data_IF_747057562001
#
_entry.id   IF_747057562001
#
_cell.length_a   1.000
_cell.length_b   1.000
_cell.length_c   1.000
_cell.angle_alpha   90.00
_cell.angle_beta   90.00
_cell.angle_gamma   90.00
#
_symmetry.space_group_name_H-M   'P 1'
#
loop_
_entity.id
_entity.type
_entity.pdbx_description
1 polymer ?
#
# COMPACT_ATOMS: atom_id res chain seq x y z
N UNK A 1 -7.17 25.20 -10.50
CA UNK A 1 -6.08 24.52 -9.71
C UNK A 1 -6.44 23.78 -9.01
N UNK A 2 -7.51 23.30 -8.41
CA UNK A 2 -7.96 22.28 -7.65
C UNK A 2 -7.94 21.30 -8.73
N UNK A 3 -8.97 21.06 -9.91
CA UNK A 3 -9.21 20.52 -10.57
C UNK A 3 -7.82 19.54 -11.58
N UNK A 4 -6.30 20.27 -10.99
CA UNK A 4 -5.54 19.71 -11.84
C UNK A 4 -4.66 18.55 -10.94
N UNK A 5 -5.04 18.76 -9.26
CA UNK A 5 -4.79 18.10 -8.55
C UNK A 5 -5.72 16.77 -8.63
N UNK A 6 -7.08 17.06 -8.62
CA UNK A 6 -8.11 15.70 -8.43
C UNK A 6 -7.98 14.52 -10.12
N UNK A 7 -6.93 15.39 -11.04
CA UNK A 7 -7.20 15.13 -12.36
C UNK A 7 -6.08 13.85 -11.93
N UNK A 8 -4.35 14.58 -11.69
CA UNK A 8 -3.55 13.62 -11.10
C UNK A 8 -3.73 12.69 -10.26
N UNK A 9 -4.58 12.68 -8.56
CA UNK A 9 -4.58 11.71 -8.20
C UNK A 9 -5.68 10.56 -8.94
N UNK A 10 -6.90 10.85 -10.04
CA UNK A 10 -7.64 10.63 -10.57
C UNK A 10 -6.99 9.56 -11.31
N UNK A 11 -6.20 9.80 -12.61
CA UNK A 11 -4.92 9.12 -12.88
C UNK A 11 -4.11 8.14 -12.11
N UNK A 12 -3.42 8.43 -11.74
CA UNK A 12 -2.72 7.66 -10.03
C UNK A 12 -3.29 6.15 -9.75
N UNK A 13 -4.86 6.62 -8.97
CA UNK A 13 -5.71 5.82 -9.17
C UNK A 13 -6.31 4.63 -10.04
N UNK A 14 -6.39 5.29 -11.49
CA UNK A 14 -7.11 4.80 -12.54
C UNK A 14 -5.15 3.74 -12.72
N UNK A 15 -4.25 4.03 -12.66
CA UNK A 15 -3.11 3.18 -13.23
C UNK A 15 -3.03 1.89 -12.22
N UNK A 16 -3.00 2.32 -10.69
CA UNK A 16 -3.17 1.21 -9.72
C UNK A 16 -4.35 0.09 -9.96
N UNK A 17 -5.48 1.08 -10.53
CA UNK A 17 -6.81 -0.06 -10.88
C UNK A 17 -6.46 -1.16 -11.76
N UNK A 18 -5.75 -0.74 -12.93
CA UNK A 18 -5.32 -1.53 -14.20
C UNK A 18 -4.74 -2.51 -13.47
N UNK A 19 -3.40 -2.01 -12.74
CA UNK A 19 -2.64 -2.75 -12.29
C UNK A 19 -2.78 -4.05 -11.26
N UNK A 20 -3.94 -3.89 -10.52
CA UNK A 20 -4.29 -4.71 -9.67
C UNK A 20 -5.47 -5.86 -10.43
N UNK A 21 -6.45 -4.91 -11.23
CA UNK A 21 -7.74 -5.38 -12.00
C UNK A 21 -7.77 -6.23 -13.07
N UNK A 22 -7.14 -5.65 -14.14
CA UNK A 22 -6.32 -6.12 -15.25
C UNK A 22 -5.37 -7.08 -15.60
N UNK A 23 -6.11 -8.23 -15.90
CA UNK A 23 -5.03 -9.37 -16.45
C UNK A 23 -4.22 -8.96 -18.08
N UNK A 24 -3.12 -8.49 -18.04
CA UNK A 24 -3.01 -8.17 -19.74
C UNK A 24 -2.65 -9.69 -20.47
N UNK A 25 -2.42 -10.54 -19.78
CA UNK A 25 -2.30 -11.62 -20.72
C UNK A 25 -3.90 -11.87 -21.57
N UNK A 26 -4.52 -12.14 -20.41
CA UNK A 26 -5.96 -12.69 -21.11
C UNK A 26 -6.68 -11.87 -21.49
N UNK A 27 -6.65 -10.37 -21.36
CA UNK A 27 -7.29 -8.70 -21.47
C UNK A 27 -8.74 -8.42 -21.07
N UNK A 28 -9.04 -9.29 -19.94
CA UNK A 28 -10.14 -9.51 -18.57
C UNK A 28 -9.95 -8.91 -17.32
N UNK A 29 -10.86 -8.17 -16.78
CA UNK A 29 -11.03 -8.14 -15.18
C UNK A 29 -11.25 -9.27 -14.95
N UNK A 30 -10.14 -9.43 -13.41
CA UNK A 30 -9.79 -10.36 -12.96
C UNK A 30 -10.33 -9.71 -11.26
N UNK A 31 -11.98 -10.19 -10.70
CA UNK A 31 -12.31 -9.27 -9.20
C UNK A 31 -11.91 -10.02 -7.66
N UNK A 32 -11.91 -11.37 -8.36
CA UNK A 32 -11.81 -12.31 -7.70
C UNK A 32 -10.05 -12.68 -7.07
N UNK A 33 -9.92 -13.26 -5.95
CA UNK A 33 -8.75 -14.44 -6.01
C UNK A 33 -8.73 -15.74 -5.55
N UNK A 34 -8.04 -16.09 -5.37
CA UNK A 34 -8.37 -17.94 -5.17
C UNK A 34 -7.34 -18.07 -3.72
N UNK A 35 -7.32 -17.93 -2.31
CA UNK A 35 -6.52 -18.28 -1.97
C UNK A 35 -6.64 -20.05 -1.20
N UNK A 36 -5.59 -20.67 -0.19
CA UNK A 36 -5.72 -21.63 -0.30
C UNK A 36 -4.18 -22.46 -0.34
N UNK A 37 -3.72 -23.77 -0.08
CA UNK A 37 -2.61 -24.08 0.18
C UNK A 37 -2.26 -24.94 -1.19
N UNK A 38 -1.44 -24.51 -1.69
CA UNK A 38 -0.96 -25.46 -3.20
C UNK A 38 0.14 -26.47 -2.81
N UNK A 39 -0.76 -28.00 -3.07
CA UNK A 39 -0.34 -29.06 -2.71
C UNK A 39 1.20 -29.21 -3.70
N UNK A 40 0.33 -29.26 -4.92
CA UNK A 40 1.08 -29.43 -6.11
C UNK A 40 1.17 -28.34 -6.89
N UNK A 41 2.41 -27.89 -7.13
CA UNK A 41 2.61 -26.29 -8.24
C UNK A 41 3.33 -27.23 -9.20
N UNK A 42 2.83 -26.89 -10.74
CA UNK A 42 3.33 -26.96 -11.78
C UNK A 42 4.00 -25.81 -12.41
N UNK A 43 5.25 -25.87 -12.01
CA UNK A 43 6.40 -24.77 -12.67
C UNK A 43 6.59 -24.75 -13.90
N UNK A 44 5.90 -25.63 -14.62
CA UNK A 44 6.32 -25.35 -16.66
C UNK A 44 4.75 -24.59 -16.85
N UNK A 45 3.62 -25.08 -16.22
CA UNK A 45 2.46 -24.58 -16.48
C UNK A 45 1.93 -23.29 -15.74
N UNK A 46 3.26 -23.12 -14.65
CA UNK A 46 2.59 -21.96 -13.79
C UNK A 46 1.37 -21.91 -12.81
N UNK A 47 1.23 -23.30 -12.83
CA UNK A 47 -0.51 -23.27 -12.34
C UNK A 47 -0.99 -23.96 -10.96
N UNK A 48 -1.06 -24.30 -9.94
CA UNK A 48 -1.30 -24.71 -9.16
C UNK A 48 -2.56 -25.86 -9.48
N UNK A 49 -1.75 -27.42 -9.22
CA UNK A 49 -2.49 -28.63 -9.82
C UNK A 49 -3.63 -28.96 -8.73
N UNK A 50 -3.39 -29.04 -7.58
CA UNK A 50 -3.94 -29.16 -6.24
C UNK A 50 -4.00 -28.17 -5.06
N UNK A 51 -5.45 -27.73 -4.78
CA UNK A 51 -5.53 -26.40 -4.13
C UNK A 51 -6.27 -27.25 -2.71
N UNK A 52 -6.04 -26.91 -1.75
CA UNK A 52 -6.61 -27.51 -0.76
C UNK A 52 -6.76 -26.01 0.19
N UNK A 53 -8.39 -26.33 1.01
CA UNK A 53 -9.50 -25.65 1.60
C UNK A 53 -9.43 -24.13 0.59
N UNK A 54 -9.76 -24.28 -0.86
CA UNK A 54 -9.80 -23.02 -1.71
C UNK A 54 -10.91 -22.04 -1.45
N UNK A 55 -10.33 -21.13 -0.72
CA UNK A 55 -10.91 -19.78 -0.41
C UNK A 55 -11.72 -19.03 -2.10
N UNK A 56 -12.56 -18.13 -1.97
CA UNK A 56 -12.65 -16.94 -3.53
C UNK A 56 -13.40 -16.53 -2.33
N UNK A 57 -12.49 -15.19 -2.77
CA UNK A 57 -12.99 -13.80 -2.11
C UNK A 57 -12.23 -12.65 -3.40
N UNK A 58 -12.70 -11.54 -3.08
CA UNK A 58 -12.90 -10.44 -3.86
C UNK A 58 -11.12 -9.31 -3.67
N UNK A 59 -10.63 -9.30 -4.48
CA UNK A 59 -9.42 -8.65 -4.40
C UNK A 59 -9.53 -7.06 -3.47
N UNK A 60 -10.36 -6.69 -3.55
CA UNK A 60 -10.82 -5.48 -2.89
C UNK A 60 -10.36 -6.01 -1.42
N UNK A 61 -11.15 -6.92 -1.24
CA UNK A 61 -10.96 -7.57 0.29
C UNK A 61 -9.50 -7.67 0.92
N UNK A 62 -9.01 -8.16 -0.31
CA UNK A 62 -7.52 -8.38 -0.15
C UNK A 62 -7.16 -7.46 0.60
N UNK A 63 -7.41 -6.34 -0.23
CA UNK A 63 -6.31 -4.98 -0.60
C UNK A 63 -6.40 -3.98 0.98
N UNK A 64 -7.65 -4.24 1.87
CA UNK A 64 -8.17 -3.57 2.43
C UNK A 64 -7.81 -4.20 4.39
N UNK A 65 -6.58 -3.54 4.64
CA UNK A 65 -6.57 -4.31 6.22
C UNK A 65 -6.80 -2.65 6.87
N UNK A 66 -7.82 -2.69 7.93
CA UNK A 66 -7.88 -1.28 8.30
C UNK A 66 -6.98 -1.52 9.89
N UNK A 67 -6.81 -2.34 10.28
CA UNK A 67 -5.96 -2.22 11.47
C UNK A 67 -4.34 -1.93 11.11
N UNK A 68 -3.95 -2.84 10.41
CA UNK A 68 -2.20 -1.77 9.45
C UNK A 68 -2.48 -0.41 9.03
N UNK A 69 -3.34 0.00 8.50
CA UNK A 69 -3.22 1.43 8.27
C UNK A 69 -4.28 2.04 8.98
N UNK A 70 -4.80 2.00 10.04
CA UNK A 70 -4.56 2.87 11.63
C UNK A 70 -3.18 2.91 11.99
N UNK A 71 -2.55 1.88 12.53
CA UNK A 71 -1.59 1.68 12.91
C UNK A 71 -0.38 2.43 12.24
N UNK A 72 -0.26 2.77 11.19
CA UNK A 72 0.62 3.39 9.95
C UNK A 72 0.10 5.21 10.36
N UNK A 73 -1.18 5.38 10.21
CA UNK A 73 -1.91 6.74 10.02
C UNK A 73 -1.46 7.17 11.93
N UNK A 74 -1.71 6.46 12.44
CA UNK A 74 -1.53 7.09 14.07
C UNK A 74 -0.28 7.07 14.44
N UNK A 75 0.87 6.40 14.18
CA UNK A 75 2.11 6.46 13.72
C UNK A 75 2.61 7.96 13.23
N UNK A 76 2.12 8.05 11.86
CA UNK A 76 2.54 9.14 10.89
C UNK A 76 2.03 10.28 12.01
N UNK A 77 0.91 10.37 12.41
CA UNK A 77 0.37 11.58 12.83
C UNK A 77 1.33 11.93 14.21
N UNK A 78 1.11 11.04 14.75
CA UNK A 78 1.89 11.45 16.34
C UNK A 78 3.63 11.60 16.25
N UNK A 79 3.94 11.19 15.08
CA UNK A 79 5.32 11.83 15.13
C UNK A 79 5.65 12.97 13.77
N UNK A 80 4.69 13.56 13.41
CA UNK A 80 4.68 14.65 12.37
C UNK A 80 4.28 15.96 12.72
N UNK A 81 2.74 15.44 13.88
CA UNK A 81 2.44 16.92 14.09
C UNK A 81 2.95 17.76 15.21
N UNK A 82 3.54 18.55 15.46
CA UNK A 82 3.83 19.45 15.90
C UNK A 82 3.22 20.61 16.00
N UNK A 83 2.97 21.57 17.08
CA UNK A 83 2.22 23.01 17.36
C UNK A 83 3.24 23.82 16.87
N UNK A 84 4.19 23.75 16.06
CA UNK A 84 4.77 25.52 15.61
C UNK A 84 4.99 24.64 14.16
N UNK A 85 5.06 25.35 12.66
CA UNK A 85 6.16 25.26 11.53
C UNK A 85 4.95 26.16 10.47
N UNK A 86 5.64 25.67 9.39
CA UNK A 86 5.01 25.59 7.78
C UNK A 86 4.28 24.12 7.68
N UNK A 87 2.86 24.54 7.27
CA UNK A 87 2.44 23.45 6.81
C UNK A 87 3.01 22.66 5.89
N UNK A 88 3.74 23.08 5.01
CA UNK A 88 4.42 21.82 3.92
C UNK A 88 5.21 21.06 4.39
N UNK A 89 6.28 21.88 5.40
CA UNK A 89 7.37 21.81 5.85
C UNK A 89 6.80 20.03 6.75
N UNK A 90 5.67 20.24 7.10
CA UNK A 90 5.00 19.58 8.16
C UNK A 90 4.59 18.10 7.20
N UNK A 91 3.83 18.23 6.34
CA UNK A 91 3.35 17.42 4.97
C UNK A 91 4.53 16.90 5.01
N UNK A 92 5.57 17.49 4.40
CA UNK A 92 6.62 16.96 3.75
C UNK A 92 7.32 15.96 5.09
N UNK A 93 7.52 16.09 6.26
CA UNK A 93 8.13 15.29 7.19
C UNK A 93 6.83 14.26 7.23
N UNK A 94 5.61 14.25 7.49
CA UNK A 94 4.59 13.29 7.73
C UNK A 94 4.61 12.33 6.39
N UNK A 95 5.12 12.82 5.28
CA UNK A 95 5.48 11.99 3.95
C UNK A 95 6.31 10.80 4.35
N UNK A 96 7.89 11.32 4.86
CA UNK A 96 9.25 10.53 5.40
C UNK A 96 8.48 9.98 6.16
N UNK A 97 7.98 9.87 7.24
CA UNK A 97 7.62 9.31 8.47
C UNK A 97 5.97 8.11 7.97
N UNK A 98 5.34 8.13 7.41
CA UNK A 98 4.34 7.34 6.92
C UNK A 98 5.10 6.44 6.17
N UNK A 99 6.19 6.22 5.35
CA UNK A 99 7.17 5.38 4.86
C UNK A 99 7.94 4.21 5.35
N UNK A 100 9.08 5.49 6.69
CA UNK A 100 9.69 4.68 7.76
C UNK A 100 8.38 4.06 8.25
N UNK A 101 7.41 4.39 8.61
CA UNK A 101 6.29 3.50 9.42
C UNK A 101 6.01 2.32 8.98
N UNK A 102 5.41 2.15 7.48
CA UNK A 102 5.30 1.05 7.03
C UNK A 102 6.60 0.07 6.72
N UNK A 103 7.96 0.84 6.36
CA UNK A 103 9.28 0.01 6.79
C UNK A 103 9.35 -0.60 7.95
N UNK A 104 9.31 0.36 8.81
CA UNK A 104 9.54 -0.25 10.46
C UNK A 104 8.49 -1.31 10.33
N UNK A 105 7.44 -1.39 10.59
CA UNK A 105 5.97 -2.59 11.02
C UNK A 105 6.25 -3.48 10.07
N UNK A 106 6.92 -3.41 8.51
CA UNK A 106 7.33 -4.63 8.12
C UNK A 106 8.47 -5.27 8.44
N UNK A 107 9.25 -4.99 8.59
CA UNK A 107 10.68 -5.10 9.43
C UNK A 107 10.58 -5.76 10.29
N UNK A 108 9.71 -5.26 11.06
CA UNK A 108 9.33 -6.00 12.69
C UNK A 108 8.66 -6.94 12.32
N UNK A 109 7.88 -7.27 11.77
CA UNK A 109 6.84 -8.59 10.86
C UNK A 109 7.67 -9.59 10.86
N UNK A 110 8.67 -9.14 9.53
CA UNK A 110 9.40 -9.99 9.06
C UNK A 110 10.52 -10.46 10.45
N UNK A 111 11.03 -10.07 10.97
CA UNK A 111 11.86 -10.47 12.29
C UNK A 111 11.11 -11.59 13.26
N UNK A 112 9.55 -11.27 13.51
CA UNK A 112 8.96 -12.19 13.85
C UNK A 112 8.39 -13.20 13.55
N UNK A 113 8.45 -13.27 12.56
CA UNK A 113 7.82 -14.12 11.33
C UNK A 113 9.09 -15.33 10.98
N UNK A 114 10.45 -14.81 11.05
CA UNK A 114 11.32 -15.60 11.14
C UNK A 114 12.16 -16.03 11.95
N UNK A 115 11.58 -15.46 12.94
CA UNK A 115 12.15 -16.23 14.58
C UNK A 115 11.02 -17.24 15.31
N UNK A 116 9.80 -17.54 14.54
CA UNK A 116 9.29 -18.44 15.24
C UNK A 116 8.80 -20.05 14.42
N UNK A 117 8.41 -20.81 14.73
CA UNK A 117 8.56 -22.10 13.88
C UNK A 117 7.27 -22.01 12.56
N UNK A 118 8.71 -22.62 11.70
CA UNK A 118 8.02 -22.29 10.21
C UNK A 118 6.78 -22.70 9.44
N UNK A 119 5.55 -22.31 9.28
CA UNK A 119 4.37 -22.85 9.21
C UNK A 119 4.15 -22.13 8.03
N UNK A 120 3.71 -22.55 6.63
CA UNK A 120 3.36 -21.86 5.24
C UNK A 120 2.45 -21.17 5.35
N UNK A 121 1.05 -21.81 5.69
CA UNK A 121 -0.05 -20.85 6.03
C UNK A 121 0.08 -19.71 6.70
N UNK A 122 1.05 -19.56 7.93
CA UNK A 122 0.94 -18.80 9.16
C UNK A 122 1.99 -17.60 8.09
N UNK A 123 2.88 -18.06 7.58
CA UNK A 123 3.81 -17.32 6.52
C UNK A 123 3.14 -16.43 5.77
N UNK A 124 2.24 -16.73 4.43
CA UNK A 124 1.65 -16.48 3.85
C UNK A 124 0.63 -15.07 4.33
N UNK A 125 -0.54 -15.48 5.50
CA UNK A 125 -1.08 -14.23 6.18
C UNK A 125 -0.11 -13.22 6.93
N UNK A 126 0.96 -14.06 7.31
CA UNK A 126 2.12 -12.88 7.80
C UNK A 126 2.66 -11.56 7.42
N UNK A 127 3.31 -12.32 5.79
CA UNK A 127 3.44 -11.62 4.90
C UNK A 127 2.49 -10.41 4.05
N UNK A 128 1.43 -11.11 4.47
CA UNK A 128 0.22 -10.21 3.44
C UNK A 128 0.09 -8.82 4.60
N UNK A 129 0.23 -9.27 6.02
CA UNK A 129 0.44 -7.95 6.49
C UNK A 129 1.70 -7.11 6.52
N UNK A 130 2.78 -7.75 6.66
CA UNK A 130 3.91 -7.02 5.87
C UNK A 130 4.15 -6.21 4.50
N UNK A 131 3.35 -6.83 3.80
CA UNK A 131 3.55 -6.51 2.74
C UNK A 131 1.98 -5.22 2.51
N UNK A 132 1.42 -5.42 2.85
CA UNK A 132 0.25 -4.11 3.50
C UNK A 132 1.03 -2.85 4.42
N UNK A 133 1.56 -3.49 4.87
CA UNK A 133 2.36 -2.34 5.55
C UNK A 133 3.00 -1.39 5.09
N UNK A 134 3.70 -1.88 4.54
CA UNK A 134 4.94 -1.38 3.37
C UNK A 134 3.87 -0.27 2.03
N UNK A 135 2.57 -0.82 1.18
CA UNK A 135 2.06 -0.52 0.22
C UNK A 135 1.38 0.62 0.97
N UNK A 136 0.77 0.35 2.46
CA UNK A 136 0.12 1.70 2.96
C UNK A 136 0.70 2.65 3.59
N UNK A 137 1.75 2.58 3.71
CA UNK A 137 2.75 3.62 4.26
C UNK A 137 3.45 4.39 2.64
N UNK A 138 3.86 3.69 1.68
CA UNK A 138 4.17 4.13 0.41
C UNK A 138 3.22 5.07 0.08
N UNK A 139 1.67 4.44 -0.36
CA UNK A 139 0.57 5.15 -0.38
C UNK A 139 0.06 6.65 0.30
N UNK A 140 0.57 6.50 1.21
CA UNK A 140 0.39 7.75 2.34
C UNK A 140 1.09 8.60 2.19
N UNK A 141 2.67 8.06 2.42
CA UNK A 141 3.79 9.14 1.99
C UNK A 141 3.49 9.54 0.16
N UNK A 142 3.22 8.50 -0.50
CA UNK A 142 2.81 9.17 -2.48
C UNK A 142 1.99 10.38 -1.72
N UNK A 143 0.36 10.39 -1.70
CA UNK A 143 -0.67 11.09 -1.54
C UNK A 143 0.39 12.80 -0.53
N UNK A 144 0.44 12.54 0.37
CA UNK A 144 1.34 13.46 1.51
C UNK A 144 2.93 14.52 0.37
N UNK A 145 3.21 13.68 0.01
CA UNK A 145 4.07 14.25 -1.50
C UNK A 145 3.75 15.19 -2.45
N UNK A 146 2.70 14.65 -2.90
CA UNK A 146 1.80 15.26 -3.60
C UNK A 146 0.72 16.46 -3.52
N UNK A 147 0.62 16.47 -2.54
CA UNK A 147 0.19 17.71 -1.87
C UNK A 147 1.04 18.69 -1.07
N UNK A 148 2.21 18.27 -0.94
CA UNK A 148 3.23 19.25 -0.68
C UNK A 148 3.21 19.96 -1.74
N UNK A 149 3.68 19.33 -3.07
CA UNK A 149 4.31 19.51 -4.34
C UNK A 149 3.62 21.09 -4.84
N UNK A 150 1.52 20.21 -4.85
CA UNK A 150 0.70 21.27 -5.06
C UNK A 150 0.91 22.62 -4.39
N UNK A 151 1.04 22.93 -3.10
CA UNK A 151 1.12 23.69 -2.41
C UNK A 151 2.88 24.23 -2.42
N UNK A 152 3.21 23.67 -2.91
CA UNK A 152 4.93 24.72 -3.11
C UNK A 152 4.77 25.03 -4.39
N UNK A 153 3.97 24.74 -5.23
CA UNK A 153 4.18 25.07 -7.05
C UNK A 153 2.40 26.31 -6.71
N UNK A 154 1.84 26.43 -5.79
CA UNK A 154 1.08 27.70 -5.43
C UNK A 154 1.41 28.78 -4.59
N UNK A 155 2.81 28.56 -3.89
CA UNK A 155 3.23 29.37 -2.90
C UNK A 155 4.35 29.80 -4.16
N UNK A 156 4.75 29.08 -4.79
CA UNK A 156 5.64 29.88 -6.19
C UNK A 156 4.95 30.45 -7.04
N UNK A 157 3.76 30.36 -7.60
CA UNK A 157 2.76 31.10 -8.52
C UNK A 157 2.29 32.55 -7.92
N UNK A 158 2.38 32.43 -6.76
CA UNK A 158 2.16 33.18 -5.82
C UNK A 158 3.72 34.39 -5.64
N UNK A 159 4.77 34.16 -5.55
CA UNK A 159 5.72 35.39 -5.58
C UNK A 159 5.80 35.79 -6.69
N UNK A 160 5.80 35.23 -8.10
CA UNK A 160 5.95 35.65 -9.50
C UNK A 160 4.39 36.75 -9.87
N UNK A 161 3.59 36.63 -9.35
CA UNK A 161 2.57 37.59 -9.53
C UNK A 161 2.28 38.62 -8.00
#
# INVERSE_FOLDING_TARGET
MYRTLSLRFGIMFVMIYFAIFFDPMKGEFVWDMQSGICNEFDFEAGQCLSIENPKTFSKLVALIDFPTLLFIWVFTFCGSYFKSGNLVNKLERASHLSKDAGEICACVGGVLLFWGIFHEAAMANAFKYIFMAYLYGHLTAFILVTVVNFHKSKEEDNALN
#
